data_IF_081859327542
#
_entry.id   IF_081859327542
#
_cell.length_a   1.000
_cell.length_b   1.000
_cell.length_c   1.000
_cell.angle_alpha   90.00
_cell.angle_beta   90.00
_cell.angle_gamma   90.00
#
_symmetry.space_group_name_H-M   'P 1'
#
loop_
_entity.id
_entity.type
_entity.pdbx_description
1 polymer ?
#
# COMPACT_ATOMS: atom_id res chain seq x y z
N UNK A 1 12.60 -14.83 4.89
CA UNK A 1 11.74 -13.39 4.89
C UNK A 1 12.37 -12.48 5.09
N UNK A 2 11.80 -11.46 4.24
CA UNK A 2 11.98 -9.86 3.69
C UNK A 2 11.35 -8.99 4.77
N UNK A 3 12.32 -8.35 5.53
CA UNK A 3 11.56 -7.05 6.79
C UNK A 3 11.22 -5.93 5.88
N UNK A 4 10.41 -5.79 6.46
CA UNK A 4 9.11 -4.96 6.21
C UNK A 4 9.35 -3.38 6.88
N UNK A 5 10.11 -2.94 6.43
CA UNK A 5 10.19 -1.18 7.10
C UNK A 5 9.14 -0.42 7.08
N UNK A 6 8.60 -0.58 6.19
CA UNK A 6 7.35 0.39 6.31
C UNK A 6 6.53 0.00 7.56
N UNK A 7 6.50 -0.85 8.57
CA UNK A 7 5.57 -1.15 9.37
C UNK A 7 6.53 -0.39 10.52
N UNK A 8 7.49 -0.51 10.45
CA UNK A 8 8.56 0.90 11.64
C UNK A 8 8.55 1.75 11.42
N UNK A 9 8.79 2.58 10.27
CA UNK A 9 9.06 3.68 9.46
C UNK A 9 7.72 4.46 8.56
N UNK A 10 6.48 4.20 8.42
CA UNK A 10 6.02 4.42 7.01
C UNK A 10 6.24 5.50 6.20
N UNK A 11 7.11 6.62 6.97
CA UNK A 11 7.46 7.84 5.99
C UNK A 11 8.86 7.84 5.77
N UNK A 12 9.45 6.67 6.25
CA UNK A 12 10.86 6.34 4.93
C UNK A 12 10.67 6.08 3.57
N UNK A 13 11.50 6.86 3.03
CA UNK A 13 11.44 7.17 0.94
C UNK A 13 12.45 6.51 0.50
N UNK A 14 13.54 5.92 1.06
CA UNK A 14 14.87 5.20 0.77
C UNK A 14 15.70 4.48 1.89
N UNK A 15 15.47 2.95 1.48
CA UNK A 15 16.58 2.39 1.86
C UNK A 15 17.83 1.66 1.38
N UNK A 16 18.42 0.92 1.97
CA UNK A 16 19.45 -0.13 1.44
C UNK A 16 18.90 -1.57 2.13
N UNK A 17 19.32 -2.33 0.57
CA UNK A 17 18.74 -3.90 1.11
C UNK A 17 19.72 -4.68 0.32
N UNK A 18 20.00 -5.68 0.61
CA UNK A 18 20.82 -7.12 0.04
C UNK A 18 20.10 -7.81 -1.15
N UNK A 19 20.47 -7.65 -2.08
CA UNK A 19 19.77 -9.23 -3.52
C UNK A 19 19.74 -10.63 -2.70
N UNK A 20 18.78 -10.99 -2.15
CA UNK A 20 18.67 -12.36 -1.54
C UNK A 20 18.24 -13.70 -3.29
N UNK A 21 17.65 -13.44 -3.78
CA UNK A 21 17.27 -14.21 -5.27
C UNK A 21 17.70 -12.71 -6.83
N UNK A 22 17.79 -13.82 -7.00
CA UNK A 22 17.37 -13.23 -8.81
C UNK A 22 17.42 -14.05 -9.98
N UNK A 23 16.10 -13.93 -11.20
CA UNK A 23 15.71 -14.87 -11.63
C UNK A 23 15.54 -14.35 -12.68
N UNK A 24 16.32 -13.70 -13.76
CA UNK A 24 16.25 -12.55 -14.89
C UNK A 24 15.82 -11.59 -14.43
N UNK A 25 14.37 -10.82 -15.18
CA UNK A 25 14.32 -9.66 -14.26
C UNK A 25 13.31 -9.75 -13.06
N UNK A 26 13.33 -11.05 -12.25
CA UNK A 26 12.88 -10.97 -10.92
C UNK A 26 13.36 -10.72 -9.85
N UNK A 27 13.31 -9.99 -8.71
CA UNK A 27 14.40 -9.89 -7.45
C UNK A 27 14.02 -10.10 -6.26
N UNK A 28 14.33 -11.11 -5.49
CA UNK A 28 14.15 -10.53 -3.77
C UNK A 28 15.24 -9.95 -2.79
N UNK A 29 14.67 -9.00 -1.82
CA UNK A 29 15.70 -8.53 -1.16
C UNK A 29 15.30 -8.90 0.55
N UNK A 30 16.19 -8.59 1.15
CA UNK A 30 16.33 -9.21 2.72
C UNK A 30 15.72 -8.11 3.57
N UNK A 31 15.33 -6.79 3.00
CA UNK A 31 14.38 -5.89 3.64
C UNK A 31 14.06 -4.49 2.55
N UNK A 32 12.37 -4.26 2.85
CA UNK A 32 12.09 -3.02 1.95
C UNK A 32 11.32 -2.06 2.90
N UNK A 33 11.24 -0.68 2.22
CA UNK A 33 10.19 0.30 2.57
C UNK A 33 8.92 0.07 1.46
N UNK A 34 8.83 -1.05 0.12
CA UNK A 34 8.22 -0.51 -0.74
C UNK A 34 7.05 -1.99 -0.32
N UNK A 35 5.22 -0.83 -0.62
CA UNK A 35 4.26 -1.16 -0.40
C UNK A 35 3.66 -2.18 -1.37
N UNK A 36 4.04 -3.41 -1.77
CA UNK A 36 2.74 -3.94 -2.73
C UNK A 36 1.71 -4.47 -2.50
N UNK A 37 0.34 -4.36 -3.69
CA UNK A 37 -0.51 -3.75 -3.61
C UNK A 37 -1.16 -4.60 -2.61
N UNK A 38 -2.46 -4.07 -1.56
CA UNK A 38 -2.83 -4.79 -0.77
C UNK A 38 -4.12 -4.24 0.03
N UNK A 39 -5.22 -4.86 0.60
CA UNK A 39 -6.23 -4.18 1.19
C UNK A 39 -6.57 -3.05 0.28
N UNK A 40 -6.63 -3.14 -1.28
CA UNK A 40 -7.30 -2.43 -1.87
C UNK A 40 -6.08 -1.05 -2.23
N UNK A 41 -5.07 -1.15 -1.56
CA UNK A 41 -4.37 -0.06 -1.79
C UNK A 41 -3.47 0.08 -2.25
N UNK A 42 -3.08 0.50 -3.64
CA UNK A 42 -2.17 0.43 -4.99
C UNK A 42 -0.52 0.34 -4.61
N UNK A 43 -0.17 -0.02 -5.11
CA UNK A 43 1.45 -0.25 -5.04
C UNK A 43 1.97 0.78 -5.34
N UNK A 44 3.45 0.89 -4.41
CA UNK A 44 4.31 2.43 -4.87
C UNK A 44 4.85 2.08 -6.16
N UNK A 45 5.15 3.09 -6.56
CA UNK A 45 5.84 3.08 -7.58
C UNK A 45 7.72 3.67 -6.97
N UNK A 46 8.96 3.19 -7.74
CA UNK A 46 10.09 2.99 -7.19
C UNK A 46 11.05 2.53 -7.83
N UNK A 47 11.98 2.12 -7.47
CA UNK A 47 12.94 1.68 -8.42
C UNK A 47 13.86 0.96 -7.08
N UNK A 48 14.59 -0.27 -7.85
CA UNK A 48 15.76 -0.42 -6.95
C UNK A 48 17.25 -1.03 -7.60
N UNK A 49 18.07 -0.61 -6.82
CA UNK A 49 19.58 -0.34 -7.57
C UNK A 49 19.17 0.62 -8.94
N UNK A 50 18.19 2.02 -8.61
CA UNK A 50 18.20 2.72 -9.69
C UNK A 50 17.01 1.98 -10.94
N UNK A 51 16.94 0.89 -11.24
CA UNK A 51 15.80 0.49 -11.85
C UNK A 51 14.67 0.17 -11.72
N UNK A 52 13.45 0.79 -12.30
CA UNK A 52 12.30 0.86 -12.16
C UNK A 52 11.30 -0.44 -11.69
N UNK A 53 11.09 -0.03 -10.73
CA UNK A 53 9.72 -1.24 -10.19
C UNK A 53 8.36 -1.54 -11.01
N UNK A 54 7.94 -2.63 -11.90
CA UNK A 54 7.16 -2.68 -13.08
C UNK A 54 5.96 -3.42 -12.22
N UNK A 55 6.54 -4.20 -11.41
CA UNK A 55 5.12 -4.89 -10.40
C UNK A 55 5.95 -5.46 -9.10
N UNK A 56 5.20 -5.22 -8.22
CA UNK A 56 5.57 -5.60 -6.52
C UNK A 56 4.86 -6.79 -6.06
N UNK A 57 4.94 -7.83 -5.92
CA UNK A 57 3.91 -8.92 -5.79
C UNK A 57 4.22 -9.79 -4.19
N UNK A 58 3.01 -9.57 -3.67
CA UNK A 58 3.23 -10.53 -2.23
C UNK A 58 3.68 -12.18 -2.74
N UNK A 59 4.43 -12.45 -2.03
CA UNK A 59 4.35 -14.24 -1.91
C UNK A 59 4.04 -14.57 -0.33
N UNK A 60 3.39 -15.76 -0.80
CA UNK A 60 2.43 -16.40 0.30
C UNK A 60 0.91 -16.47 0.03
N UNK A 61 0.25 -17.11 1.33
CA UNK A 61 -1.16 -17.01 0.88
C UNK A 61 -1.98 -15.80 2.23
N UNK A 62 -3.12 -15.48 1.55
CA UNK A 62 -3.67 -13.90 2.23
C UNK A 62 -3.54 -14.09 3.35
N UNK A 63 -3.78 -14.61 4.59
CA UNK A 63 -2.91 -14.71 5.88
C UNK A 63 -1.76 -14.68 6.28
N UNK A 64 -0.78 -15.34 5.76
CA UNK A 64 0.86 -15.58 5.54
C UNK A 64 1.65 -14.96 4.34
N UNK A 65 1.98 -13.62 4.30
CA UNK A 65 3.20 -12.66 3.27
C UNK A 65 3.97 -13.61 3.69
N UNK A 66 4.46 -14.19 2.97
CA UNK A 66 6.17 -14.45 3.81
C UNK A 66 7.52 -13.47 3.05
N UNK A 67 7.12 -13.05 1.75
CA UNK A 67 7.87 -12.23 0.93
C UNK A 67 7.11 -10.98 -0.21
N UNK A 68 7.91 -10.53 -0.75
CA UNK A 68 7.78 -9.66 -1.82
C UNK A 68 8.28 -9.80 -2.96
N UNK A 69 7.95 -10.37 -3.94
CA UNK A 69 9.20 -10.40 -5.36
C UNK A 69 8.66 -9.21 -5.93
N UNK A 70 9.54 -8.53 -6.55
CA UNK A 70 9.61 -7.68 -7.61
C UNK A 70 9.95 -8.16 -9.30
N UNK A 71 9.24 -7.38 -9.73
CA UNK A 71 9.56 -7.34 -11.52
C UNK A 71 10.30 -6.22 -11.68
N UNK A 72 11.43 -5.94 -12.38
CA UNK A 72 12.07 -4.67 -12.76
C UNK A 72 11.93 -4.71 -14.56
N UNK A 73 12.26 -3.42 -14.84
CA UNK A 73 11.86 -3.11 -16.69
C UNK A 73 12.64 -3.38 -16.86
N UNK A 74 13.67 -4.61 -16.78
CA UNK A 74 14.63 -5.53 -17.29
C UNK A 74 15.58 -5.93 -16.24
N UNK A 75 16.13 -6.94 -16.83
CA UNK A 75 17.05 -7.45 -16.45
C UNK A 75 18.61 -7.02 -15.82
N UNK A 76 18.64 -6.61 -14.41
CA UNK A 76 19.28 -5.98 -13.70
C UNK A 76 21.01 -6.91 -13.95
N UNK A 77 21.94 -5.64 -13.84
CA UNK A 77 23.44 -6.25 -13.66
C UNK A 77 23.84 -6.94 -12.27
N UNK A 78 22.98 -6.64 -11.25
CA UNK A 78 23.16 -7.02 -9.91
C UNK A 78 23.33 -8.38 -9.64
N UNK A 79 24.19 -9.18 -8.65
CA UNK A 79 24.01 -10.49 -8.07
C UNK A 79 23.25 -10.73 -6.86
N UNK A 80 23.05 -11.72 -6.56
CA UNK A 80 23.31 -12.38 -4.96
C UNK A 80 23.74 -11.70 -4.16
N UNK A 81 23.77 -10.89 -3.40
CA UNK A 81 24.87 -10.47 -2.13
C UNK A 81 25.32 -9.15 -2.41
N UNK A 82 24.87 -8.83 -3.53
CA UNK A 82 25.09 -7.35 -4.01
C UNK A 82 24.18 -6.55 -3.11
N UNK A 83 24.24 -4.94 -2.31
CA UNK A 83 23.78 -4.34 -2.14
C UNK A 83 23.30 -3.29 -2.69
N UNK A 84 21.38 -3.11 -2.57
CA UNK A 84 21.11 -1.90 -3.74
C UNK A 84 20.58 -1.15 -2.81
N UNK A 85 20.09 0.02 -3.56
CA UNK A 85 19.39 0.93 -2.95
C UNK A 85 17.83 1.04 -3.36
N UNK A 86 16.73 0.93 -2.57
CA UNK A 86 15.55 1.39 -2.97
C UNK A 86 14.95 2.63 -2.64
N UNK A 87 14.49 3.25 -3.74
CA UNK A 87 13.32 4.66 -3.23
C UNK A 87 12.15 4.55 -3.84
N UNK A 88 11.36 4.89 -3.22
CA UNK A 88 9.77 5.11 -3.62
C UNK A 88 9.67 6.69 -3.56
N UNK A 89 8.28 6.65 -4.93
CA UNK A 89 7.63 8.17 -4.92
C UNK A 89 7.02 8.24 -3.83
N UNK A 90 8.06 9.09 -2.76
CA UNK A 90 7.37 9.96 -1.45
C UNK A 90 5.84 10.05 -1.25
N UNK A 91 5.34 11.33 -2.79
CA UNK A 91 4.17 11.88 -2.75
C UNK A 91 3.29 11.11 -3.13
N UNK A 92 3.64 9.94 -4.08
CA UNK A 92 2.69 8.78 -4.06
C UNK A 92 2.31 8.53 -2.65
N UNK A 93 3.08 8.28 -2.14
CA UNK A 93 2.93 7.01 -1.01
C UNK A 93 2.30 7.55 -0.20
N UNK A 94 2.56 9.17 0.33
CA UNK A 94 1.37 10.27 1.08
C UNK A 94 0.40 10.14 1.05
N UNK A 95 -0.29 10.27 -0.44
CA UNK A 95 -1.27 10.48 -0.92
C UNK A 95 -2.07 9.20 -0.78
N UNK A 96 -1.65 7.79 -0.94
CA UNK A 96 -2.01 6.72 -0.19
C UNK A 96 -2.24 6.54 1.17
N UNK A 97 -1.50 6.77 2.03
CA UNK A 97 -1.55 6.80 3.43
C UNK A 97 -2.58 7.50 3.63
N UNK A 98 -3.15 9.25 3.24
CA UNK A 98 -3.94 10.32 3.36
C UNK A 98 -5.07 9.47 3.35
N UNK A 99 -5.56 8.66 2.04
CA UNK A 99 -6.84 8.73 1.67
C UNK A 99 -6.89 6.98 2.51
N UNK A 100 -6.06 5.97 2.62
CA UNK A 100 -6.61 5.26 3.28
C UNK A 100 -6.78 5.18 5.14
N UNK A 101 -5.86 6.19 5.38
CA UNK A 101 -6.45 6.65 6.88
C UNK A 101 -7.98 7.45 6.40
N UNK A 102 -8.16 8.24 5.73
CA UNK A 102 -9.50 8.93 5.23
C UNK A 102 -10.66 7.72 5.00
N UNK A 103 -10.27 6.81 4.26
CA UNK A 103 -11.26 5.34 4.18
C UNK A 103 -12.00 4.82 5.43
N UNK A 104 -10.75 4.83 6.43
CA UNK A 104 -10.90 4.09 7.79
C UNK A 104 -11.70 5.20 8.93
N UNK A 105 -11.78 6.42 8.46
CA UNK A 105 -12.59 7.35 9.01
C UNK A 105 -13.90 7.89 8.49
N UNK A 106 -14.27 7.63 7.34
CA UNK A 106 -15.25 7.32 6.87
C UNK A 106 -16.49 6.20 6.92
N UNK A 107 -15.36 4.91 7.00
CA UNK A 107 -16.13 3.98 7.39
C UNK A 107 -16.72 4.03 9.26
N UNK A 108 -15.61 5.15 9.79
CA UNK A 108 -16.01 4.69 11.22
C UNK A 108 -17.36 5.58 11.19
N UNK A 109 -17.77 6.75 10.74
CA UNK A 109 -18.90 7.48 10.69
C UNK A 109 -19.72 7.20 10.12
N UNK A 110 -20.02 6.27 9.24
CA UNK A 110 -20.59 5.51 8.26
C UNK A 110 -21.26 4.26 9.06
N UNK A 111 -20.39 3.85 9.78
CA UNK A 111 -20.94 2.67 10.70
C UNK A 111 -21.95 3.29 12.19
N UNK A 112 -21.24 4.15 12.37
CA UNK A 112 -21.86 5.01 13.80
C UNK A 112 -23.44 5.36 13.15
N UNK A 113 -23.72 5.96 11.89
CA UNK A 113 -24.72 6.30 11.04
C UNK A 113 -25.83 5.38 11.02
N UNK A 114 -25.45 4.17 10.11
CA UNK A 114 -25.93 3.10 9.98
C UNK A 114 -26.05 1.73 10.13
N UNK A 115 -25.11 1.70 11.37
CA UNK A 115 -25.18 0.38 11.98
C UNK A 115 -23.91 -0.11 10.99
N UNK A 116 -22.98 -1.18 11.86
CA UNK A 116 -22.35 -2.44 11.11
C UNK A 116 -22.92 -2.64 9.67
N UNK A 117 -22.11 -2.37 8.98
CA UNK A 117 -22.13 -3.50 7.43
C UNK A 117 -21.22 -4.26 6.66
N UNK A 118 -21.42 -5.47 5.88
CA UNK A 118 -20.29 -6.17 5.31
C UNK A 118 -19.84 -5.09 4.40
N UNK A 119 -18.30 -5.40 4.97
CA UNK A 119 -17.85 -4.59 3.56
C UNK A 119 -17.49 -6.20 2.24
N UNK A 120 -18.14 -5.25 0.80
CA UNK A 120 -17.91 -5.92 -0.03
C UNK A 120 -16.33 -5.77 -0.71
N UNK A 121 -15.95 -4.68 -0.83
CA UNK A 121 -14.88 -4.22 -1.48
C UNK A 121 -14.22 -2.98 -1.11
N UNK A 122 -12.77 -3.00 -1.06
CA UNK A 122 -11.81 -1.21 -1.01
C UNK A 122 -10.74 -1.36 -1.92
N UNK A 123 -10.88 0.23 -2.49
CA UNK A 123 -9.51 0.64 -3.67
C UNK A 123 -9.49 1.74 -3.01
N UNK A 124 -8.09 1.87 -3.15
CA UNK A 124 -7.19 3.51 -2.56
C UNK A 124 -6.27 3.61 -3.74
N UNK A 125 -6.74 4.69 -4.85
CA UNK A 125 -5.49 5.15 -5.34
C UNK A 125 -5.09 6.47 -5.29
N UNK A 126 -4.12 7.08 -5.77
CA UNK A 126 -3.75 8.29 -5.32
C UNK A 126 -4.28 9.43 -5.40
N UNK A 127 -5.40 9.22 -6.02
CA UNK A 127 -6.47 10.19 -6.90
C UNK A 127 -7.78 10.15 -6.22
N UNK A 128 -8.37 8.72 -5.34
CA UNK A 128 -9.46 8.40 -4.85
C UNK A 128 -9.29 7.37 -3.94
N UNK A 129 -10.20 7.01 -2.87
CA UNK A 129 -10.26 5.95 -2.25
C UNK A 129 -11.90 5.74 -2.35
N UNK A 130 -12.44 4.34 -2.27
CA UNK A 130 -13.70 4.02 -1.98
C UNK A 130 -13.85 2.68 -1.01
N UNK A 131 -14.80 2.37 -0.23
CA UNK A 131 -15.28 1.26 0.55
C UNK A 131 -16.64 1.50 -0.11
N UNK A 132 -16.75 -0.20 -0.16
CA UNK A 132 -18.44 -0.82 -0.75
C UNK A 132 -18.72 -1.66 0.19
N UNK A 133 -20.09 -1.37 0.93
CA UNK A 133 -21.08 -2.15 1.50
C UNK A 133 -22.38 -2.74 0.96
N UNK A 134 -22.31 -3.97 1.67
CA UNK A 134 -23.65 -4.60 1.69
C UNK A 134 -24.82 -3.60 2.34
N UNK A 135 -25.64 -3.20 1.56
CA UNK A 135 -26.77 -2.76 2.08
C UNK A 135 -28.01 -3.19 1.39
N UNK A 136 -29.31 -3.54 2.23
CA UNK A 136 -30.58 -3.49 1.80
C UNK A 136 -31.40 -2.20 1.16
N UNK A 137 -30.97 -0.71 1.30
CA UNK A 137 -31.25 0.19 0.89
C UNK A 137 -30.18 1.21 0.26
N UNK A 138 -29.81 2.40 0.10
CA UNK A 138 -29.41 3.15 -0.83
C UNK A 138 -28.45 4.05 0.76
N UNK A 139 -27.73 4.03 0.66
CA UNK A 139 -26.99 4.99 1.50
C UNK A 139 -27.18 6.58 0.94
N UNK A 140 -28.25 7.03 1.58
CA UNK A 140 -28.42 8.31 1.46
C UNK A 140 -28.35 9.31 2.41
N UNK A 141 -28.12 10.61 2.49
CA UNK A 141 -27.89 11.67 3.29
C UNK A 141 -26.39 11.55 4.22
N UNK A 142 -25.21 11.97 3.40
CA UNK A 142 -24.03 11.52 3.81
C UNK A 142 -23.62 12.88 3.88
N UNK A 143 -24.53 14.05 4.05
CA UNK A 143 -23.69 15.29 4.31
C UNK A 143 -23.39 15.61 6.12
N UNK A 144 -23.89 14.86 6.74
CA UNK A 144 -23.45 14.91 8.09
C UNK A 144 -22.17 14.08 8.48
N UNK A 145 -22.29 12.79 8.04
CA UNK A 145 -20.87 12.32 7.36
C UNK A 145 -19.55 12.92 7.41
N UNK A 146 -20.02 13.45 6.22
CA UNK A 146 -18.87 14.39 6.19
C UNK A 146 -18.32 15.49 6.88
N UNK A 147 -19.62 16.05 7.07
CA UNK A 147 -19.66 17.07 8.07
C UNK A 147 -18.68 16.90 9.63
N UNK A 148 -19.07 15.62 9.76
CA UNK A 148 -18.35 15.24 11.24
C UNK A 148 -17.22 14.33 10.98
N UNK A 149 -16.72 14.39 10.10
CA UNK A 149 -15.38 13.45 9.43
C UNK A 149 -14.28 14.85 9.31
N UNK A 150 -15.01 15.73 8.27
CA UNK A 150 -14.20 17.18 8.43
C UNK A 150 -13.92 17.64 9.53
N UNK A 151 -15.03 17.95 10.41
CA UNK A 151 -14.72 18.54 11.81
C UNK A 151 -13.61 17.56 12.53
N UNK A 152 -13.71 16.02 12.72
CA UNK A 152 -12.66 15.43 13.03
C UNK A 152 -11.35 15.65 12.72
N UNK A 153 -11.03 15.62 11.55
CA UNK A 153 -9.60 15.47 10.65
C UNK A 153 -8.93 17.43 11.01
N UNK A 154 -10.03 18.52 11.55
CA UNK A 154 -9.35 19.73 12.29
C UNK A 154 -8.68 19.77 13.42
N UNK A 155 -9.52 18.90 14.07
CA UNK A 155 -8.80 18.68 15.52
C UNK A 155 -7.42 18.31 15.58
#
# INVERSE_FOLDING_TARGET
>A
MTKKLFWDDPYLTACKAQVTSLEGNKIKIDQTIFYAFSGGQESDDGTIGGMKVVQAVKQGDRENIIDIEYELEQEPPFRVGDEVEINIDGEKRLKLMKLHSAVHLAYFFITEKFGTMKILGSNITPEKSRVDFESAKPLTELNDVETKLNAFLAE
#
